data_IF_635826508775
#
_entry.id   IF_635826508775
#
_cell.length_a   1.000
_cell.length_b   1.000
_cell.length_c   1.000
_cell.angle_alpha   90.00
_cell.angle_beta   90.00
_cell.angle_gamma   90.00
#
_symmetry.space_group_name_H-M   'P 1'
#
loop_
_entity.id
_entity.type
_entity.pdbx_description
1 polymer ?
#
# COMPACT_ATOMS: atom_id res chain seq x y z
N UNK A 1 -21.56 -9.15 -23.50
CA UNK A 1 -22.08 -9.73 -22.14
C UNK A 1 -21.44 -9.50 -21.00
N UNK A 2 -21.10 -8.36 -19.90
CA UNK A 2 -20.50 -7.75 -19.17
C UNK A 2 -19.55 -9.31 -18.39
N UNK A 3 -18.76 -9.41 -18.23
CA UNK A 3 -17.49 -10.12 -17.48
C UNK A 3 -17.35 -9.09 -16.49
N UNK A 4 -18.77 -9.56 -15.25
CA UNK A 4 -18.28 -9.00 -13.71
C UNK A 4 -17.50 -9.84 -13.36
N UNK A 5 -16.18 -8.98 -13.30
CA UNK A 5 -14.83 -9.21 -12.08
C UNK A 5 -15.51 -9.30 -11.15
N UNK A 6 -15.66 -10.29 -10.66
CA UNK A 6 -16.38 -10.30 -9.17
C UNK A 6 -15.10 -9.31 -8.04
N UNK A 7 -16.20 -8.53 -7.93
CA UNK A 7 -15.13 -7.20 -6.41
C UNK A 7 -15.02 -8.04 -5.28
N UNK A 8 -14.60 -9.07 -5.17
CA UNK A 8 -13.62 -9.42 -3.93
C UNK A 8 -12.71 -8.60 -3.81
N UNK A 9 -12.83 -7.65 -3.46
CA UNK A 9 -11.94 -6.10 -2.71
C UNK A 9 -11.15 -7.23 -1.47
N UNK A 10 -10.58 -8.21 -1.93
CA UNK A 10 -9.64 -8.20 -0.83
C UNK A 10 -8.88 -7.73 -0.65
N UNK A 11 -9.05 -6.64 0.52
CA UNK A 11 -8.22 -5.45 1.03
C UNK A 11 -6.78 -5.99 0.73
N UNK A 12 -6.16 -5.46 -1.09
CA UNK A 12 -4.67 -5.58 -1.22
C UNK A 12 -4.18 -4.11 -1.25
N UNK A 13 -3.84 -3.53 -0.48
CA UNK A 13 -3.19 -2.19 -0.13
C UNK A 13 -2.28 -1.88 -0.74
N UNK A 14 -1.68 -1.13 -1.64
CA UNK A 14 -1.20 -0.29 -2.45
C UNK A 14 0.18 -0.19 -1.35
N UNK A 15 1.35 -0.70 -1.92
CA UNK A 15 2.75 0.00 -1.05
C UNK A 15 3.57 0.88 -1.93
N UNK A 16 4.05 1.92 -1.22
CA UNK A 16 5.10 2.76 -1.82
C UNK A 16 6.37 2.14 -1.02
N UNK A 17 7.02 2.53 -1.76
CA UNK A 17 8.56 2.43 -1.11
C UNK A 17 9.41 4.01 -1.09
N UNK A 18 9.72 4.34 0.57
CA UNK A 18 9.81 5.12 0.90
C UNK A 18 11.31 4.68 1.94
N UNK A 19 12.33 5.84 1.70
CA UNK A 19 13.40 5.85 2.21
C UNK A 19 13.60 3.76 2.22
N UNK A 20 13.77 2.99 1.22
CA UNK A 20 14.39 2.03 1.13
C UNK A 20 13.02 0.90 2.12
N UNK A 21 12.01 1.25 2.96
CA UNK A 21 10.73 0.70 3.80
C UNK A 21 9.92 0.93 2.94
N UNK A 22 9.25 -0.18 2.74
CA UNK A 22 7.51 -0.26 1.60
C UNK A 22 6.36 0.14 3.15
N UNK A 23 5.40 0.99 2.35
CA UNK A 23 4.49 2.17 3.05
C UNK A 23 3.22 1.87 2.75
N UNK A 24 2.16 1.74 3.50
CA UNK A 24 0.86 1.29 2.63
C UNK A 24 0.35 3.05 2.47
N UNK A 25 -0.32 3.20 0.95
CA UNK A 25 -0.57 4.85 0.90
C UNK A 25 -2.04 3.96 -0.34
N UNK A 26 -3.04 4.88 -0.04
CA UNK A 26 -4.13 4.79 -0.80
C UNK A 26 -4.26 4.60 -2.07
N UNK A 27 -3.23 5.53 -3.12
CA UNK A 27 -3.09 5.50 -4.49
C UNK A 27 -1.78 6.11 -4.43
N UNK A 28 -0.62 4.73 -5.55
CA UNK A 28 0.89 4.82 -5.66
C UNK A 28 0.91 6.25 -6.39
N UNK A 29 0.26 7.12 -6.99
CA UNK A 29 0.10 8.01 -7.69
C UNK A 29 0.10 9.50 -7.13
N UNK A 30 -1.26 9.46 -6.26
CA UNK A 30 -1.92 10.58 -5.94
C UNK A 30 -1.64 10.86 -3.90
N UNK A 31 -1.16 9.90 -3.55
CA UNK A 31 -0.70 9.87 -2.03
C UNK A 31 0.63 10.61 -1.82
N UNK A 32 0.19 11.54 -1.03
CA UNK A 32 1.58 12.62 -0.73
C UNK A 32 1.85 11.92 0.80
N UNK A 33 0.86 10.99 1.60
CA UNK A 33 1.45 10.73 2.61
C UNK A 33 1.05 9.13 2.97
N UNK A 34 1.89 8.05 3.54
CA UNK A 34 1.53 6.82 3.75
C UNK A 34 0.20 6.78 4.94
N UNK A 35 -0.10 6.02 5.11
CA UNK A 35 -0.96 5.49 6.24
C UNK A 35 -0.33 5.88 7.56
N UNK A 36 1.24 5.21 7.44
CA UNK A 36 1.38 5.91 8.96
C UNK A 36 2.20 7.27 9.13
N UNK A 37 1.55 8.35 7.90
CA UNK A 37 1.76 9.63 8.20
C UNK A 37 2.95 10.33 7.29
N UNK A 38 3.64 9.25 6.68
CA UNK A 38 5.10 9.27 6.33
C UNK A 38 4.84 10.07 4.81
N UNK A 39 5.83 11.28 4.35
CA UNK A 39 5.77 11.66 3.43
C UNK A 39 5.86 11.09 2.02
N UNK A 40 5.34 11.15 1.23
CA UNK A 40 5.96 10.33 0.00
C UNK A 40 6.83 11.63 -1.11
N UNK A 41 8.09 10.90 -1.14
CA UNK A 41 8.91 11.77 -1.32
C UNK A 41 9.67 11.14 -2.75
N UNK A 42 9.13 9.88 -2.77
CA UNK A 42 9.84 8.92 -4.08
C UNK A 42 8.72 8.04 -4.43
N UNK A 43 8.22 8.12 -5.62
CA UNK A 43 7.69 7.54 -6.24
C UNK A 43 7.44 6.29 -7.02
N UNK A 44 9.00 5.90 -7.37
CA UNK A 44 9.02 5.12 -8.16
C UNK A 44 9.20 3.79 -7.76
N UNK A 45 8.64 3.00 -6.84
CA UNK A 45 8.77 1.41 -7.05
C UNK A 45 7.33 1.61 -6.02
N UNK A 46 6.41 0.57 -6.51
CA UNK A 46 5.31 0.75 -5.78
C UNK A 46 5.00 -0.92 -6.05
N UNK A 47 3.52 -1.55 -5.45
CA UNK A 47 4.05 -2.96 -5.61
C UNK A 47 2.49 -3.29 -4.11
N UNK A 48 2.14 -4.53 -4.14
CA UNK A 48 0.88 -4.82 -3.63
C UNK A 48 1.57 -5.65 -2.28
N UNK A 49 0.78 -4.95 -0.95
CA UNK A 49 0.81 -5.91 0.19
C UNK A 49 1.01 -7.47 0.01
N UNK A 50 -0.03 -8.18 -0.90
CA UNK A 50 0.50 -9.82 -0.97
C UNK A 50 1.33 -10.32 -1.63
N UNK A 51 2.16 -9.80 -2.37
CA UNK A 51 3.59 -9.52 -3.33
C UNK A 51 4.74 -9.27 -2.51
N UNK A 52 4.95 -8.12 -1.55
CA UNK A 52 6.05 -7.80 -0.47
C UNK A 52 5.76 -8.41 0.59
N UNK A 53 4.59 -8.70 1.12
CA UNK A 53 4.36 -9.54 2.56
C UNK A 53 4.74 -8.76 3.96
N UNK A 54 3.89 -9.39 4.95
CA UNK A 54 3.57 -8.15 5.90
C UNK A 54 5.42 -7.67 6.77
N UNK A 55 5.89 -8.57 6.84
CA UNK A 55 7.27 -8.62 7.37
C UNK A 55 8.08 -7.48 6.43
N UNK A 56 7.80 -6.98 5.59
CA UNK A 56 8.70 -5.90 4.60
C UNK A 56 8.15 -4.70 4.98
N UNK A 57 6.90 -4.26 5.51
CA UNK A 57 6.09 -3.33 5.71
C UNK A 57 6.40 -2.88 6.86
N UNK A 58 6.33 -0.92 6.91
CA UNK A 58 6.03 -0.11 8.11
C UNK A 58 4.93 -0.80 9.03
N UNK A 59 5.31 -1.64 10.22
CA UNK A 59 4.72 -1.72 11.15
C UNK A 59 3.75 -1.00 11.82
N UNK A 60 3.73 0.08 11.80
CA UNK A 60 2.65 1.07 12.21
C UNK A 60 1.57 1.29 11.20
N UNK A 61 2.13 0.95 9.68
CA UNK A 61 1.37 1.37 8.48
C UNK A 61 -0.14 -0.13 8.30
N UNK A 62 1.22 -1.16 9.13
CA UNK A 62 -0.12 -2.86 9.22
C UNK A 62 -0.75 -2.64 10.15
N UNK A 63 -0.30 -1.91 11.61
CA UNK A 63 -1.20 -1.51 12.35
C UNK A 63 -2.43 -0.82 12.14
N UNK A 64 -2.07 0.05 11.30
CA UNK A 64 -3.21 1.37 11.22
C UNK A 64 -4.22 0.78 10.22
N UNK A 65 -3.70 -0.36 9.24
CA UNK A 65 -4.45 -1.41 8.38
C UNK A 65 -5.21 -2.16 9.17
N UNK A 66 -5.41 -2.49 10.07
CA UNK A 66 -5.83 -3.46 10.96
C UNK A 66 -6.39 -3.17 11.72
N UNK A 67 -6.74 -1.84 12.40
CA UNK A 67 -7.74 -0.82 13.27
C UNK A 67 -8.87 -0.61 12.84
#
# INVERSE_FOLDING_TARGET
SHKRFSENQESNPVLLQINGRWHIVEDSRRSERALCGARVTQRGAHARLSLVGEQNVCGKCLRDLRR
#
